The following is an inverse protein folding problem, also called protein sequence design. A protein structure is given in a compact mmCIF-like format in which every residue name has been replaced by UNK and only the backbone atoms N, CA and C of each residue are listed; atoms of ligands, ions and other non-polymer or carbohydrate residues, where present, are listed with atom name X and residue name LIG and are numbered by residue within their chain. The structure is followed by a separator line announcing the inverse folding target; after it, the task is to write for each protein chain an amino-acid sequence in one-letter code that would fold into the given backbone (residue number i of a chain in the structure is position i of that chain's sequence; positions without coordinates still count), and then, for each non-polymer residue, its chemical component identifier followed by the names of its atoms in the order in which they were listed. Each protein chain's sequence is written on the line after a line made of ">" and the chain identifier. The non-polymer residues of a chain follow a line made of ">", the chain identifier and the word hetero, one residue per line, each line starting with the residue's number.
data_IF_576527346874
#
_entry.id   IF_576527346874
#
_cell.length_a   1.000
_cell.length_b   1.000
_cell.length_c   1.000
_cell.angle_alpha   90.00
_cell.angle_beta   90.00
_cell.angle_gamma   90.00
#
_symmetry.space_group_name_H-M   'P 1'
#
loop_
_entity.id
_entity.type
_entity.pdbx_description
1 polymer ?
#
# COMPACT_ATOMS: atom_id res chain seq x y z
N UNK A 1 22.21 8.23 14.21
CA UNK A 1 22.03 7.08 13.45
C UNK A 1 23.00 5.84 13.04
N UNK A 2 23.14 4.99 13.82
CA UNK A 2 24.52 4.40 13.02
C UNK A 2 24.22 3.19 11.65
N UNK A 3 24.55 3.57 10.87
CA UNK A 3 24.77 3.76 9.46
C UNK A 3 25.09 2.37 9.10
N UNK A 4 25.36 1.49 9.81
CA UNK A 4 25.82 -0.16 9.01
C UNK A 4 25.46 -1.52 9.99
N UNK A 5 23.76 -1.51 9.85
CA UNK A 5 23.55 -2.57 10.54
C UNK A 5 23.15 -3.16 9.17
N UNK A 6 24.04 -4.31 8.69
CA UNK A 6 24.15 -5.29 7.65
C UNK A 6 22.39 -5.76 7.64
N UNK A 7 21.48 -5.86 6.83
CA UNK A 7 20.44 -6.46 6.53
C UNK A 7 20.83 -8.08 6.23
N UNK A 8 19.42 -9.18 6.48
CA UNK A 8 19.65 -10.17 7.16
C UNK A 8 20.36 -11.12 5.98
N UNK A 9 20.39 -10.19 4.53
CA UNK A 9 21.00 -10.44 3.15
C UNK A 9 22.85 -10.52 3.25
N UNK A 10 23.01 -9.95 3.96
CA UNK A 10 24.65 -9.64 4.35
C UNK A 10 24.62 -8.30 3.62
N UNK A 11 23.74 -7.33 2.93
CA UNK A 11 24.12 -6.48 2.25
C UNK A 11 24.14 -5.03 3.01
N UNK A 12 24.68 -3.98 2.30
CA UNK A 12 24.85 -2.73 2.60
C UNK A 12 23.82 -1.58 2.04
N UNK A 13 23.37 -1.18 3.08
CA UNK A 13 22.01 -0.34 2.90
C UNK A 13 22.54 0.91 1.93
N UNK A 14 22.25 1.00 0.77
CA UNK A 14 22.04 2.74 -0.22
C UNK A 14 20.74 3.61 -0.05
N UNK A 15 21.53 4.44 -0.09
CA UNK A 15 20.66 5.87 -0.32
C UNK A 15 19.42 5.80 -1.76
N UNK A 16 18.24 5.60 -1.91
CA UNK A 16 17.22 5.72 -2.90
C UNK A 16 17.76 6.59 -3.30
N UNK A 17 17.56 6.41 -4.83
CA UNK A 17 18.02 7.69 -5.80
C UNK A 17 16.65 8.42 -5.86
N UNK A 18 16.14 9.96 -6.44
CA UNK A 18 15.20 10.54 -6.70
C UNK A 18 14.37 10.12 -7.88
N UNK A 19 15.01 9.55 -8.22
CA UNK A 19 14.25 8.31 -9.53
C UNK A 19 13.58 6.91 -9.09
N UNK A 20 14.30 6.43 -8.13
CA UNK A 20 13.58 5.94 -6.84
C UNK A 20 12.43 5.95 -6.44
N UNK A 21 12.51 7.27 -5.74
CA UNK A 21 11.21 7.42 -4.99
C UNK A 21 10.42 8.29 -5.43
N UNK A 22 10.08 8.33 -6.69
CA UNK A 22 9.84 8.93 -7.98
C UNK A 22 8.75 7.35 -8.07
N UNK A 23 9.65 6.83 -8.81
CA UNK A 23 8.98 5.44 -8.96
C UNK A 23 8.27 4.54 -7.98
N UNK A 24 8.41 4.79 -7.26
CA UNK A 24 7.99 4.00 -5.47
C UNK A 24 6.86 4.33 -5.42
N UNK A 25 7.05 6.24 -5.60
CA UNK A 25 5.38 6.99 -5.29
C UNK A 25 4.47 6.28 -6.32
N UNK A 26 4.71 6.75 -7.49
CA UNK A 26 4.05 6.14 -8.52
C UNK A 26 3.29 4.61 -8.43
N UNK A 27 3.99 3.87 -7.87
CA UNK A 27 3.58 2.73 -8.04
C UNK A 27 2.75 2.46 -6.79
N UNK A 28 2.97 3.10 -5.72
CA UNK A 28 2.02 2.61 -4.55
C UNK A 28 0.93 3.50 -4.26
N UNK A 29 0.89 4.56 -5.64
CA UNK A 29 -0.49 5.10 -5.76
C UNK A 29 -1.53 4.28 -6.88
N UNK A 30 -0.74 3.74 -8.05
CA UNK A 30 -0.88 2.64 -8.72
C UNK A 30 -1.65 1.02 -8.13
N UNK A 31 -0.63 0.50 -7.05
CA UNK A 31 -1.55 -0.66 -6.21
C UNK A 31 -2.68 -0.10 -5.28
N UNK A 32 -2.40 1.08 -5.01
CA UNK A 32 -3.81 1.43 -3.90
C UNK A 32 -5.18 1.94 -5.06
N UNK A 33 -4.77 2.21 -5.90
CA UNK A 33 -5.69 2.01 -6.93
C UNK A 33 -6.47 1.08 -7.35
N UNK A 34 -5.83 -0.15 -7.62
CA UNK A 34 -6.00 -1.16 -7.71
C UNK A 34 -6.30 -2.17 -6.61
N UNK A 35 -5.77 -1.91 -5.35
CA UNK A 35 -6.79 -2.54 -4.29
C UNK A 35 -8.44 -2.11 -3.92
N UNK A 36 -8.66 -0.36 -4.59
CA UNK A 36 -9.77 0.03 -4.18
C UNK A 36 -10.44 -0.34 -4.97
N UNK A 37 -10.50 -0.55 -6.45
CA UNK A 37 -10.82 -1.24 -7.40
C UNK A 37 -11.57 -2.73 -6.80
N UNK A 38 -10.62 -3.60 -6.58
CA UNK A 38 -11.00 -4.83 -6.23
C UNK A 38 -11.81 -4.88 -5.34
N UNK A 39 -11.21 -4.24 -4.06
CA UNK A 39 -12.71 -3.82 -2.92
C UNK A 39 -13.89 -3.84 -3.29
N UNK A 40 -14.07 -2.57 -4.19
CA UNK A 40 -15.36 -2.00 -4.59
C UNK A 40 -15.97 -2.95 -5.44
N UNK A 41 -15.29 -4.17 -6.32
CA UNK A 41 -16.01 -5.23 -6.67
C UNK A 41 -16.21 -5.99 -5.64
N UNK A 42 -15.52 -6.36 -4.88
CA UNK A 42 -15.86 -8.00 -3.74
C UNK A 42 -17.10 -6.82 -3.12
N UNK A 43 -17.05 -5.91 -2.65
CA UNK A 43 -18.49 -5.30 -1.80
C UNK A 43 -19.91 -5.40 -2.56
N UNK A 44 -19.37 -4.96 -3.84
CA UNK A 44 -20.49 -5.30 -4.77
C UNK A 44 -20.73 -6.79 -5.17
N UNK A 45 -20.27 -7.43 -4.92
CA UNK A 45 -20.36 -8.95 -5.01
C UNK A 45 -21.04 -9.60 -3.61
N UNK A 46 -19.83 -9.53 -2.26
CA UNK A 46 -20.93 -9.70 -1.24
C UNK A 46 -22.23 -9.17 -0.91
N UNK A 47 -22.40 -8.01 -1.28
CA UNK A 47 -23.42 -6.84 -0.67
C UNK A 47 -24.45 -6.16 -1.75
N UNK A 48 -24.37 -6.40 -3.00
CA UNK A 48 -24.84 -6.57 -4.22
C UNK A 48 -25.33 -4.44 -4.19
N UNK A 49 -24.60 -3.66 -3.66
CA UNK A 49 -24.64 -2.61 -3.39
C UNK A 49 -23.81 -1.92 -3.66
N UNK A 50 -23.72 -0.35 -4.01
CA UNK A 50 -22.42 0.10 -4.10
C UNK A 50 -22.09 0.51 -2.97
N UNK A 51 -20.53 0.48 -2.84
CA UNK A 51 -19.67 1.02 -1.58
C UNK A 51 -19.85 2.32 -1.52
N UNK A 52 -20.42 2.62 -0.14
CA UNK A 52 -20.76 3.79 0.29
C UNK A 52 -19.67 5.04 0.61
N UNK A 53 -20.25 6.61 -0.63
CA UNK A 53 -19.39 7.34 -0.57
C UNK A 53 -19.48 8.04 0.48
N UNK A 54 -18.56 9.24 0.37
CA UNK A 54 -18.61 9.99 1.58
C UNK A 54 -19.46 11.09 1.45
N UNK A 55 -20.19 11.21 0.27
CA UNK A 55 -21.09 12.22 0.26
C UNK A 55 -22.87 11.82 0.33
N UNK A 56 -22.69 10.42 0.18
CA UNK A 56 -24.07 9.06 0.16
C UNK A 56 -24.75 9.74 1.17
N UNK A 57 -25.78 10.01 1.63
CA UNK A 57 -26.43 9.72 3.07
C UNK A 57 -27.02 8.26 3.53
N UNK A 58 -25.94 7.87 4.17
CA UNK A 58 -25.74 6.60 4.24
C UNK A 58 -25.42 6.79 5.71
N UNK A 59 -26.00 5.45 6.91
CA UNK A 59 -25.25 5.39 8.18
C UNK A 59 -24.00 6.00 8.27
N UNK A 60 -23.20 6.42 8.94
CA UNK A 60 -22.03 6.79 9.58
C UNK A 60 -21.47 5.94 9.49
N UNK A 61 -21.97 4.62 10.53
CA UNK A 61 -21.10 3.69 10.81
C UNK A 61 -20.93 2.33 9.72
N UNK A 62 -21.81 2.45 8.49
CA UNK A 62 -21.32 1.82 7.16
C UNK A 62 -20.33 2.63 6.48
N UNK A 63 -20.32 4.02 6.97
CA UNK A 63 -19.24 4.82 6.02
C UNK A 63 -18.00 4.38 6.91
N UNK A 64 -17.95 4.23 8.14
CA UNK A 64 -16.63 4.06 9.23
C UNK A 64 -16.38 2.67 8.67
N UNK A 65 -17.01 2.39 8.52
CA UNK A 65 -16.62 0.61 8.01
C UNK A 65 -16.20 0.43 6.96
N UNK A 66 -16.25 1.12 5.62
CA UNK A 66 -15.72 1.06 4.31
C UNK A 66 -14.36 1.72 4.09
N UNK A 67 -14.63 3.04 4.80
CA UNK A 67 -13.02 3.80 4.83
C UNK A 67 -12.21 2.98 5.82
N UNK A 68 -12.47 2.33 7.00
CA UNK A 68 -11.46 1.75 7.75
C UNK A 68 -11.12 0.46 7.19
N UNK A 69 -12.21 -0.33 5.79
CA UNK A 69 -11.97 -1.30 5.08
C UNK A 69 -10.35 -1.00 3.92
N UNK A 70 -11.20 0.17 3.69
CA UNK A 70 -9.74 0.56 2.62
C UNK A 70 -8.64 1.30 3.18
N UNK A 71 -8.83 1.52 4.35
CA UNK A 71 -7.52 1.87 4.84
C UNK A 71 -6.85 0.83 5.55
N UNK A 72 -7.46 -0.06 5.79
CA UNK A 72 -6.61 -1.47 6.15
C UNK A 72 -5.97 -2.28 4.60
N UNK A 73 -6.77 -2.60 4.08
CA UNK A 73 -6.31 -2.72 2.68
C UNK A 73 -5.27 -2.23 1.92
N UNK A 74 -5.06 -0.81 1.81
CA UNK A 74 -3.99 0.42 1.69
C UNK A 74 -2.74 0.28 3.13
N UNK A 75 -3.08 -0.02 3.92
CA UNK A 75 -1.70 -0.38 5.15
C UNK A 75 -1.26 -1.49 4.87
N UNK A 76 -1.96 -2.81 4.57
CA UNK A 76 -1.53 -4.73 3.79
C UNK A 76 -0.61 -4.06 2.63
N UNK A 77 -1.17 -2.87 1.66
CA UNK A 77 -0.62 -2.92 0.27
C UNK A 77 0.82 -2.10 0.37
N UNK A 78 0.50 -1.55 1.41
CA UNK A 78 1.82 -1.03 1.37
C UNK A 78 3.06 -1.75 2.24
N UNK A 79 2.51 -2.40 3.06
CA UNK A 79 3.42 -3.46 3.15
C UNK A 79 3.90 -4.39 2.63
N UNK A 80 2.98 -5.13 1.66
CA UNK A 80 3.32 -6.36 1.02
C UNK A 80 4.21 -5.40 -0.82
N UNK A 81 3.85 -4.07 -0.81
CA UNK A 81 4.92 -3.16 -1.50
C UNK A 81 6.27 -2.89 -0.85
N UNK A 82 6.65 -2.96 0.34
CA UNK A 82 7.77 -2.56 1.18
C UNK A 82 8.34 -4.02 1.37
N UNK A 83 7.82 -5.46 0.96
CA UNK A 83 8.46 -6.71 1.07
C UNK A 83 8.75 -6.66 -0.27
N UNK A 84 7.97 -6.60 -1.29
CA UNK A 84 8.63 -6.65 -2.77
C UNK A 84 9.91 -5.52 -3.31
N UNK A 85 9.95 -4.61 -2.64
CA UNK A 85 10.72 -3.43 -2.89
C UNK A 85 11.85 -3.06 -2.02
N UNK A 86 12.72 -4.20 -1.76
CA UNK A 86 13.78 -4.14 -1.06
C UNK A 86 14.60 -3.17 -1.24
N UNK A 87 15.42 -2.72 0.03
CA UNK A 87 16.40 -1.60 -0.15
C UNK A 87 17.58 -1.62 -0.93
N UNK A 88 17.36 -0.43 -2.21
CA UNK A 88 19.10 -0.58 -2.71
C UNK A 88 19.81 -1.12 -2.21
N UNK A 89 20.62 -2.22 -2.30
CA UNK A 89 21.55 -2.78 -1.78
C UNK A 89 22.99 -2.81 -2.92
N UNK A 90 23.94 -2.39 -1.98
CA UNK A 90 25.30 -3.21 -2.94
C UNK A 90 25.15 -4.51 -2.88
N UNK A 91 25.52 -5.15 -4.03
CA UNK A 91 25.48 -7.38 -4.37
C UNK A 91 26.71 -7.51 -3.08
N UNK A 92 26.41 -9.05 -3.20
CA UNK A 92 27.01 -9.74 -2.15
C UNK A 92 28.71 -9.31 -2.60
N UNK A 93 29.58 -9.40 -1.19
CA UNK A 93 30.66 -8.92 -1.10
C UNK A 93 31.38 -10.24 -1.69
#
# INVERSE_FOLDING_TARGET
>A
MPKNVRQPDGAIPRKPTLGQTIGATLAGMLAVKLANSVLTTLWRLVTREDPPQVDSDVAVLKKALWIGLVGAAAGAARQAARDLIKPPTAGPA
#
